data_IF_807172273265
#
_entry.id   IF_807172273265
#
_cell.length_a   1.000
_cell.length_b   1.000
_cell.length_c   1.000
_cell.angle_alpha   90.00
_cell.angle_beta   90.00
_cell.angle_gamma   90.00
#
_symmetry.space_group_name_H-M   'P 1'
#
loop_
_entity.id
_entity.type
_entity.pdbx_description
1 polymer ?
#
# COMPACT_ATOMS: atom_id res chain seq x y z
N UNK A 1 -22.81 -21.48 -17.90
CA UNK A 1 -21.50 -21.60 -16.64
C UNK A 1 -20.02 -22.64 -17.27
N UNK A 2 -19.29 -21.98 -17.52
CA UNK A 2 -18.37 -22.63 -17.99
C UNK A 2 -17.26 -22.93 -16.51
N UNK A 3 -17.53 -24.54 -16.34
CA UNK A 3 -15.99 -24.25 -14.86
C UNK A 3 -14.82 -24.47 -15.73
N UNK A 4 -14.98 -25.06 -16.72
CA UNK A 4 -13.18 -24.81 -17.46
C UNK A 4 -13.09 -23.84 -18.07
N UNK A 5 -13.28 -22.68 -18.29
CA UNK A 5 -13.35 -21.19 -18.26
C UNK A 5 -12.90 -20.70 -17.10
N UNK A 6 -13.55 -20.87 -15.76
CA UNK A 6 -12.79 -20.80 -14.63
C UNK A 6 -11.72 -21.23 -14.21
N UNK A 7 -11.75 -22.48 -14.35
CA UNK A 7 -10.50 -22.87 -14.03
C UNK A 7 -9.37 -22.41 -15.11
N UNK A 8 -9.62 -22.03 -16.36
CA UNK A 8 -8.77 -21.69 -17.10
C UNK A 8 -7.34 -20.25 -16.80
N UNK A 9 -8.82 -19.48 -16.49
CA UNK A 9 -8.41 -18.12 -15.85
C UNK A 9 -7.74 -18.15 -14.29
N UNK A 10 -8.23 -18.81 -13.82
CA UNK A 10 -7.57 -19.30 -11.87
C UNK A 10 -5.79 -19.44 -12.81
N UNK A 11 -5.64 -20.60 -12.78
CA UNK A 11 -4.36 -21.07 -13.73
C UNK A 11 -3.47 -19.52 -14.14
N UNK A 12 -4.35 -19.20 -15.16
CA UNK A 12 -3.20 -17.98 -15.92
C UNK A 12 -3.04 -17.22 -14.56
N UNK A 13 -4.09 -16.30 -14.15
CA UNK A 13 -3.96 -15.28 -12.78
C UNK A 13 -3.00 -15.99 -12.05
N UNK A 14 -3.05 -17.74 -11.80
CA UNK A 14 -1.78 -17.84 -10.54
C UNK A 14 -0.29 -17.57 -11.27
N UNK A 15 -0.07 -17.88 -12.67
CA UNK A 15 1.21 -17.71 -13.10
C UNK A 15 1.89 -15.98 -13.20
N UNK A 16 0.44 -15.53 -13.83
CA UNK A 16 0.87 -13.81 -13.87
C UNK A 16 0.94 -13.51 -12.26
N UNK A 17 -0.21 -13.73 -11.46
CA UNK A 17 0.31 -13.37 -10.11
C UNK A 17 1.62 -13.78 -9.56
N UNK A 18 1.93 -14.31 -9.49
CA UNK A 18 3.34 -15.11 -8.62
C UNK A 18 4.34 -14.49 -9.50
N UNK A 19 4.42 -14.23 -10.73
CA UNK A 19 5.58 -13.30 -11.62
C UNK A 19 5.80 -11.78 -10.86
N UNK A 20 4.07 -11.08 -10.52
CA UNK A 20 4.14 -9.86 -10.24
C UNK A 20 4.37 -9.95 -8.69
N UNK A 21 4.39 -11.01 -7.83
CA UNK A 21 4.45 -10.62 -6.59
C UNK A 21 5.93 -10.74 -6.16
N UNK A 22 6.85 -11.66 -7.28
CA UNK A 22 8.08 -11.84 -7.22
C UNK A 22 8.68 -10.48 -7.26
N UNK A 23 7.99 -9.42 -8.13
CA UNK A 23 8.99 -8.30 -8.70
C UNK A 23 8.51 -7.23 -7.53
N UNK A 24 7.37 -7.16 -7.35
CA UNK A 24 7.06 -6.32 -6.06
C UNK A 24 8.21 -6.77 -4.89
N UNK A 25 8.00 -8.05 -4.91
CA UNK A 25 8.64 -7.95 -3.44
C UNK A 25 10.15 -8.03 -3.49
N UNK A 26 10.69 -8.54 -4.49
CA UNK A 26 12.00 -7.88 -5.05
C UNK A 26 12.23 -6.54 -5.05
N UNK A 27 11.58 -5.50 -5.77
CA UNK A 27 12.05 -4.05 -5.37
C UNK A 27 11.43 -3.61 -4.16
N UNK A 28 10.71 -4.00 -3.21
CA UNK A 28 10.44 -3.64 -1.75
C UNK A 28 11.90 -3.97 -1.15
N UNK A 29 12.55 -5.15 -1.03
CA UNK A 29 13.20 -5.57 -0.56
C UNK A 29 14.60 -4.72 -0.79
N UNK A 30 14.88 -4.58 -2.82
CA UNK A 30 16.08 -4.05 -3.13
C UNK A 30 15.75 -2.53 -2.24
N UNK A 31 14.85 -1.87 -2.12
CA UNK A 31 14.73 -0.11 -1.84
C UNK A 31 14.90 0.00 -0.02
N UNK A 32 14.00 -1.35 0.56
CA UNK A 32 14.50 -1.57 2.18
C UNK A 32 16.14 -1.73 2.53
N UNK A 33 17.11 -2.11 1.70
CA UNK A 33 18.55 -2.56 2.07
C UNK A 33 19.10 -2.10 1.24
N UNK A 34 19.07 -1.23 0.28
CA UNK A 34 19.54 0.04 -0.10
C UNK A 34 18.22 1.20 -0.95
N UNK A 35 17.93 2.42 0.21
CA UNK A 35 17.82 3.42 0.06
C UNK A 35 18.42 4.15 -0.88
N UNK A 36 17.55 4.17 -2.09
CA UNK A 36 18.19 5.33 -2.84
C UNK A 36 16.62 5.62 -3.83
N UNK A 37 16.38 6.83 -4.39
CA UNK A 37 15.47 7.44 -5.13
C UNK A 37 15.31 6.67 -6.41
N UNK A 38 16.21 5.51 -7.00
CA UNK A 38 16.10 5.11 -8.11
C UNK A 38 15.77 3.80 -8.02
N UNK A 39 15.67 3.11 -6.57
CA UNK A 39 15.06 1.94 -5.91
C UNK A 39 13.63 2.42 -5.62
N UNK A 40 13.20 3.58 -4.63
CA UNK A 40 12.17 4.39 -4.65
C UNK A 40 11.18 3.63 -6.04
N UNK A 41 11.72 4.50 -6.85
CA UNK A 41 10.66 4.46 -8.03
C UNK A 41 10.33 2.98 -8.50
N UNK A 42 11.70 2.71 -8.96
CA UNK A 42 11.18 1.28 -9.51
C UNK A 42 10.42 0.36 -8.55
N UNK A 43 9.90 0.36 -6.80
CA UNK A 43 9.18 -0.09 -5.90
C UNK A 43 7.84 0.59 -6.18
N UNK A 44 7.28 1.55 -6.64
CA UNK A 44 6.42 2.03 -6.50
C UNK A 44 5.65 1.83 -8.00
N UNK A 45 6.72 1.64 -9.30
CA UNK A 45 6.25 1.22 -10.25
C UNK A 45 5.79 -0.27 -10.36
N UNK A 46 6.19 -0.80 -9.97
CA UNK A 46 5.70 -2.68 -9.87
C UNK A 46 4.50 -2.64 -8.54
N UNK A 47 4.46 -1.53 -7.66
CA UNK A 47 3.68 -1.43 -6.95
C UNK A 47 2.25 -0.76 -7.48
N UNK A 48 2.37 -0.12 -8.47
CA UNK A 48 1.41 0.31 -9.66
C UNK A 48 0.90 -0.59 -10.72
N UNK A 49 1.86 -1.56 -11.20
CA UNK A 49 1.53 -2.42 -11.66
C UNK A 49 0.94 -3.60 -10.68
N UNK A 50 0.96 -3.69 -10.29
CA UNK A 50 -0.02 -4.89 -9.14
C UNK A 50 -1.34 -4.50 -8.97
N UNK A 51 -1.20 -3.00 -8.71
CA UNK A 51 -2.68 -2.71 -8.25
C UNK A 51 -3.54 -2.84 -10.24
N UNK A 52 -3.01 -2.48 -10.87
CA UNK A 52 -3.45 -3.22 -12.28
C UNK A 52 -4.34 -4.56 -12.60
N UNK A 53 -3.45 -5.26 -12.22
CA UNK A 53 -3.49 -6.79 -12.17
C UNK A 53 -4.48 -7.10 -11.38
N UNK A 54 -4.51 -6.57 -10.06
CA UNK A 54 -5.75 -6.92 -9.17
C UNK A 54 -6.64 -6.64 -9.84
N UNK A 55 -7.02 -5.10 -10.46
CA UNK A 55 -8.21 -4.43 -10.74
C UNK A 55 -8.54 -5.51 -12.41
N UNK A 56 -7.76 -5.39 -12.78
CA UNK A 56 -8.25 -6.45 -14.19
C UNK A 56 -9.08 -7.91 -13.46
N UNK A 57 -7.74 -8.55 -13.00
CA UNK A 57 -8.21 -9.68 -12.07
C UNK A 57 -9.70 -9.67 -11.39
N UNK A 58 -9.56 -8.53 -10.84
CA UNK A 58 -11.24 -8.53 -9.71
C UNK A 58 -12.27 -8.58 -10.98
N UNK A 59 -12.57 -7.60 -12.15
CA UNK A 59 -13.22 -7.23 -12.95
C UNK A 59 -13.95 -8.87 -13.73
N UNK A 60 -12.52 -9.38 -14.32
CA UNK A 60 -12.81 -10.85 -14.57
C UNK A 60 -13.38 -11.79 -13.41
N UNK A 61 -12.59 -11.50 -12.81
CA UNK A 61 -13.39 -12.90 -11.12
C UNK A 61 -14.80 -12.35 -10.95
N UNK A 62 -15.35 -11.03 -11.19
CA UNK A 62 -16.35 -10.97 -10.98
C UNK A 62 -17.74 -11.19 -11.95
N UNK A 63 -17.19 -11.42 -13.36
CA UNK A 63 -17.80 -11.90 -14.17
C UNK A 63 -18.47 -13.54 -14.06
N UNK A 64 -17.37 -14.11 -13.47
CA UNK A 64 -18.25 -15.17 -13.04
C UNK A 64 -19.22 -15.15 -12.35
N UNK A 65 -20.34 -16.08 -12.42
CA UNK A 65 -21.09 -16.25 -11.40
C UNK A 65 -20.78 -17.60 -10.22
N UNK A 66 -20.11 -17.22 -9.87
CA UNK A 66 -18.86 -18.07 -8.85
C UNK A 66 -19.39 -18.76 -7.91
N UNK A 67 -20.59 -18.67 -6.88
CA UNK A 67 -21.28 -18.68 -5.97
C UNK A 67 -21.91 -19.97 -6.39
N UNK A 68 -22.56 -20.19 -7.72
CA UNK A 68 -22.84 -21.50 -8.58
C UNK A 68 -22.67 -22.67 -8.59
N UNK A 69 -21.03 -22.33 -8.67
CA UNK A 69 -19.92 -23.63 -9.30
C UNK A 69 -19.98 -24.52 -8.44
N UNK A 70 -19.83 -25.83 -8.54
CA UNK A 70 -20.07 -27.15 -7.83
C UNK A 70 -18.84 -27.42 -7.34
N UNK A 71 -17.34 -26.51 -8.53
CA UNK A 71 -16.19 -27.22 -7.56
C UNK A 71 -15.74 -26.07 -6.85
N UNK A 72 -15.68 -26.81 -5.16
CA UNK A 72 -15.63 -26.17 -4.05
C UNK A 72 -13.90 -25.07 -3.89
N UNK A 73 -12.99 -26.13 -4.85
CA UNK A 73 -12.09 -25.17 -4.80
C UNK A 73 -11.72 -24.14 -6.15
N UNK A 74 -12.37 -23.99 -6.91
CA UNK A 74 -12.46 -22.84 -8.03
C UNK A 74 -13.60 -21.84 -7.19
N UNK A 75 -14.71 -22.36 -6.89
CA UNK A 75 -15.26 -21.10 -5.65
C UNK A 75 -14.62 -20.61 -4.95
N UNK A 76 -13.65 -21.46 -3.81
CA UNK A 76 -12.97 -20.95 -2.93
C UNK A 76 -12.21 -19.78 -3.57
N UNK A 77 -10.84 -20.12 -5.16
CA UNK A 77 -10.52 -18.73 -5.06
C UNK A 77 -10.84 -17.47 -5.81
N UNK A 78 -11.85 -18.14 -6.67
CA UNK A 78 -12.75 -16.95 -7.15
C UNK A 78 -13.36 -16.11 -5.79
N UNK A 79 -14.02 -16.99 -4.86
CA UNK A 79 -14.34 -15.86 -3.85
C UNK A 79 -13.30 -14.66 -3.20
N UNK A 80 -12.11 -15.48 -2.92
CA UNK A 80 -10.89 -14.89 -2.54
C UNK A 80 -10.58 -13.67 -3.48
N UNK A 81 -10.18 -13.93 -5.01
CA UNK A 81 -10.00 -13.00 -5.56
C UNK A 81 -11.28 -11.56 -5.39
N UNK A 82 -12.76 -11.44 -5.68
CA UNK A 82 -13.86 -10.84 -5.48
C UNK A 82 -13.68 -10.46 -3.94
N UNK A 83 -13.35 -10.94 -2.99
CA UNK A 83 -13.61 -10.32 -1.77
C UNK A 83 -12.70 -9.67 -0.84
N UNK A 84 -11.63 -10.20 -1.38
CA UNK A 84 -10.18 -9.63 -0.38
C UNK A 84 -9.40 -8.47 -1.42
N UNK A 85 -10.13 -7.86 -1.94
CA UNK A 85 -9.31 -6.81 -2.52
C UNK A 85 -10.69 -5.68 -2.76
N UNK A 86 -9.84 -3.87 -2.85
CA UNK A 86 -10.31 -2.97 -2.91
C UNK A 86 -11.30 -2.44 -4.46
N UNK A 87 -10.65 -3.57 -5.40
CA UNK A 87 -10.92 -2.97 -6.85
C UNK A 87 -12.33 -2.83 -7.01
N UNK A 88 -13.15 -3.57 -5.91
CA UNK A 88 -14.77 -3.01 -6.35
C UNK A 88 -15.05 -1.76 -6.42
N UNK A 89 -14.46 -0.97 -5.91
CA UNK A 89 -14.74 0.91 -6.04
C UNK A 89 -15.05 0.98 -7.58
N UNK A 90 -15.78 1.87 -7.76
CA UNK A 90 -16.03 2.58 -9.23
C UNK A 90 -14.36 3.06 -9.70
N UNK A 91 -14.27 2.90 -11.15
CA UNK A 91 -12.93 3.68 -11.48
C UNK A 91 -12.70 5.03 -10.95
N UNK A 92 -13.18 5.82 -11.10
CA UNK A 92 -12.97 6.90 -10.64
C UNK A 92 -12.47 7.35 -8.83
N UNK A 93 -13.14 6.36 -8.54
CA UNK A 93 -12.63 6.34 -6.97
C UNK A 93 -11.98 5.16 -6.45
N UNK A 94 -11.44 4.20 -7.26
CA UNK A 94 -10.34 3.62 -7.33
C UNK A 94 -9.34 3.91 -7.59
N UNK A 95 -9.08 5.11 -8.59
CA UNK A 95 -8.02 6.34 -9.00
C UNK A 95 -7.88 6.91 -7.91
N UNK A 96 -8.35 7.34 -7.06
CA UNK A 96 -8.29 8.35 -5.85
C UNK A 96 -8.39 7.91 -4.93
N UNK A 97 -8.46 6.07 -4.30
CA UNK A 97 -7.68 5.76 -3.66
C UNK A 97 -6.28 5.09 -3.54
N UNK A 98 -5.83 5.02 -5.05
CA UNK A 98 -4.60 4.87 -4.92
C UNK A 98 -3.78 6.08 -5.09
N UNK A 99 -4.07 7.61 -6.04
CA UNK A 99 -3.34 8.78 -5.36
C UNK A 99 -3.49 9.25 -4.01
N UNK A 100 -4.43 8.65 -3.38
CA UNK A 100 -4.42 8.86 -1.54
C UNK A 100 -2.78 8.17 -1.03
N UNK A 101 -3.09 7.16 -1.35
CA UNK A 101 -2.43 6.13 -1.12
C UNK A 101 -0.62 6.36 -1.59
N UNK A 102 -0.59 6.94 -3.28
CA UNK A 102 0.85 7.30 -3.52
C UNK A 102 0.92 8.45 -2.34
N UNK A 103 0.18 9.80 -2.46
CA UNK A 103 0.31 10.96 -1.64
C UNK A 103 1.05 10.79 -0.36
N UNK A 104 0.16 9.80 0.70
CA UNK A 104 0.80 9.54 1.64
C UNK A 104 2.35 8.83 2.06
N UNK A 105 2.51 7.95 1.14
CA UNK A 105 3.61 7.47 0.98
C UNK A 105 5.21 8.33 0.48
N UNK A 106 4.40 9.66 -0.44
CA UNK A 106 5.86 10.43 -0.28
C UNK A 106 5.60 10.91 0.50
N UNK A 107 5.19 12.08 0.84
CA UNK A 107 4.71 12.95 2.07
C UNK A 107 5.90 12.04 3.03
N UNK A 108 5.59 10.85 3.57
CA UNK A 108 6.24 10.23 4.73
C UNK A 108 7.24 10.09 4.15
N UNK A 109 7.95 9.77 2.72
CA UNK A 109 9.90 9.51 2.19
C UNK A 109 10.32 10.16 2.34
N UNK A 110 9.84 11.59 1.72
CA UNK A 110 10.40 13.10 1.89
C UNK A 110 10.60 14.07 2.59
N UNK A 111 9.80 13.34 3.90
CA UNK A 111 10.05 14.45 5.28
C UNK A 111 11.21 13.94 5.69
N UNK A 112 11.66 15.74 5.93
CA UNK A 112 12.89 16.15 6.80
C UNK A 112 12.71 16.83 7.68
N UNK A 113 13.69 16.89 8.86
CA UNK A 113 14.05 17.03 10.36
C UNK A 113 15.21 17.92 10.57
N UNK A 114 14.98 19.23 11.18
CA UNK A 114 16.66 19.81 11.59
C UNK A 114 16.85 19.11 12.65
N UNK A 115 17.78 19.08 12.65
CA UNK A 115 19.17 18.66 13.70
C UNK A 115 18.73 19.25 15.19
N UNK A 116 18.84 18.83 16.11
CA UNK A 116 18.84 19.60 17.81
C UNK A 116 19.51 20.46 17.92
N UNK A 117 21.45 19.81 17.72
CA UNK A 117 22.39 20.79 17.97
C UNK A 117 23.00 21.59 16.91
N UNK A 118 21.99 22.13 15.82
CA UNK A 118 22.71 22.43 15.33
C UNK A 118 21.56 23.18 14.58
N UNK A 119 20.89 24.59 15.08
CA UNK A 119 20.42 25.19 14.81
C UNK A 119 20.48 26.64 13.63
N UNK A 120 21.96 26.63 13.89
CA UNK A 120 22.49 27.74 12.81
C UNK A 120 22.66 27.44 11.86
N UNK A 121 22.68 26.69 10.93
CA UNK A 121 23.29 25.67 10.24
C UNK A 121 21.83 25.26 9.80
N UNK A 122 20.57 26.31 9.11
CA UNK A 122 19.73 26.12 8.25
C UNK A 122 19.27 25.16 7.96
N UNK A 123 19.94 23.64 7.64
CA UNK A 123 20.03 22.52 6.51
C UNK A 123 19.53 21.39 7.63
N UNK A 124 18.07 21.09 6.83
CA UNK A 124 17.20 20.42 7.32
C UNK A 124 17.01 18.76 6.70
N UNK A 125 18.14 18.10 6.70
CA UNK A 125 17.89 17.02 5.90
C UNK A 125 18.08 15.69 6.70
N UNK A 126 17.62 15.58 7.77
CA UNK A 126 17.84 14.06 8.60
C UNK A 126 16.34 13.61 8.18
N UNK A 127 16.31 12.58 7.29
CA UNK A 127 15.65 11.67 7.14
C UNK A 127 15.20 10.76 8.11
N UNK A 128 13.97 10.12 7.96
CA UNK A 128 13.31 8.77 8.69
C UNK A 128 14.59 7.54 9.25
N UNK A 129 14.94 7.44 8.11
CA UNK A 129 15.50 5.91 7.98
C UNK A 129 17.03 6.62 6.88
N UNK A 130 18.19 6.43 7.33
CA UNK A 130 18.28 6.37 8.61
C UNK A 130 18.52 6.69 10.09
N UNK A 131 18.69 8.28 9.22
CA UNK A 131 18.73 9.57 10.53
C UNK A 131 18.59 9.33 11.51
N UNK A 132 17.18 9.78 11.89
CA UNK A 132 15.77 9.76 12.94
C UNK A 132 16.11 8.88 13.25
N UNK A 133 15.89 7.66 12.40
CA UNK A 133 15.40 6.20 13.38
C UNK A 133 17.31 5.75 14.15
N UNK A 134 18.63 6.25 13.52
CA UNK A 134 19.85 5.68 14.86
C UNK A 134 19.78 6.79 15.50
N UNK A 135 19.49 8.70 15.29
CA UNK A 135 19.78 9.46 16.67
C UNK A 135 18.91 8.87 17.55
N UNK A 136 17.42 8.87 17.19
CA UNK A 136 16.64 8.10 18.21
C UNK A 136 16.93 6.90 19.18
N UNK A 137 17.72 5.29 18.64
CA UNK A 137 18.25 4.96 19.38
C UNK A 137 19.11 5.15 19.94
N UNK A 138 20.39 5.91 20.03
CA UNK A 138 21.36 6.13 20.34
C UNK A 138 21.35 7.22 21.82
N UNK A 139 20.78 8.42 21.37
CA UNK A 139 21.14 9.08 21.97
C UNK A 139 20.39 8.85 23.58
N UNK A 140 21.05 10.02 24.66
CA UNK A 140 20.31 9.60 25.95
C UNK A 140 20.31 10.69 26.59
N UNK A 141 19.86 12.07 25.60
CA UNK A 141 19.53 13.48 25.87
C UNK A 141 18.29 13.56 25.51
N UNK A 142 17.48 14.12 26.48
CA UNK A 142 15.95 13.86 26.70
C UNK A 142 15.30 14.71 25.53
N UNK A 143 16.26 16.23 25.53
CA UNK A 143 15.49 16.95 24.99
C UNK A 143 16.01 16.89 23.59
N UNK A 144 16.78 16.23 23.29
CA UNK A 144 17.61 15.88 21.72
C UNK A 144 16.14 14.61 21.35
N UNK A 145 16.06 13.87 22.07
CA UNK A 145 14.95 12.87 21.99
C UNK A 145 13.44 13.46 21.66
N UNK A 146 12.81 14.58 22.54
CA UNK A 146 12.06 15.37 22.77
C UNK A 146 11.49 16.31 20.97
N UNK A 147 12.87 16.65 21.03
CA UNK A 147 12.72 17.64 19.23
C UNK A 147 12.81 16.42 18.27
N UNK A 148 13.62 15.68 18.10
CA UNK A 148 13.67 15.05 16.90
C UNK A 148 11.92 14.16 16.86
N UNK A 149 11.78 13.86 17.67
CA UNK A 149 10.11 13.23 18.36
C UNK A 149 8.98 13.63 17.46
N UNK A 150 9.03 15.25 18.20
CA UNK A 150 8.18 16.19 18.08
C UNK A 150 8.11 16.62 16.60
N UNK A 151 9.58 17.01 15.81
CA UNK A 151 9.57 17.37 14.47
C UNK A 151 8.98 16.84 13.76
N UNK A 152 9.71 15.19 13.84
CA UNK A 152 9.21 14.21 12.71
C UNK A 152 7.18 14.27 13.19
N UNK A 153 7.03 14.03 14.09
CA UNK A 153 5.42 14.25 14.14
C UNK A 153 4.48 16.05 13.50
N UNK A 154 5.29 16.56 13.53
CA UNK A 154 4.88 17.65 13.32
C UNK A 154 5.16 17.93 11.62
N UNK A 155 6.22 17.34 10.89
CA UNK A 155 6.20 17.39 9.49
C UNK A 155 5.44 15.98 8.63
N UNK A 156 4.98 15.04 9.44
CA UNK A 156 4.24 14.20 8.74
C UNK A 156 2.94 13.88 9.27
N UNK A 157 2.88 14.56 10.53
CA UNK A 157 1.58 13.81 10.88
C UNK A 157 -0.27 15.13 10.47
N UNK A 158 0.55 16.75 10.26
CA UNK A 158 -0.80 17.32 9.50
C UNK A 158 -0.88 17.04 8.32
N UNK A 159 -0.16 17.12 7.53
CA UNK A 159 -0.09 16.94 6.10
C UNK A 159 -1.04 15.41 5.36
N UNK A 160 -0.24 14.66 6.46
CA UNK A 160 -1.27 12.95 5.77
C UNK A 160 -2.76 13.16 7.28
N UNK A 161 -2.86 14.01 7.78
CA UNK A 161 -4.02 13.72 8.31
C UNK A 161 -5.72 13.96 7.80
N UNK A 162 -5.28 14.44 6.91
CA UNK A 162 -6.73 15.11 6.01
C UNK A 162 -6.89 13.72 4.54
N UNK A 163 -5.63 13.53 4.40
CA UNK A 163 -5.58 12.10 3.73
C UNK A 163 -6.01 10.87 3.76
N UNK A 164 -5.47 10.62 5.08
CA UNK A 164 -5.61 9.39 5.81
C UNK A 164 -7.34 9.55 6.72
N UNK A 165 -7.98 10.38 6.70
CA UNK A 165 -9.32 10.34 6.95
C UNK A 165 -10.28 10.17 5.18
N UNK A 166 -9.59 10.50 4.40
CA UNK A 166 -10.31 10.38 2.71
C UNK A 166 -9.74 9.12 2.48
N UNK A 167 -8.62 8.37 2.74
CA UNK A 167 -8.21 6.83 2.38
C UNK A 167 -9.52 6.01 3.21
N UNK A 168 -9.79 6.58 4.44
CA UNK A 168 -10.58 5.52 5.56
C UNK A 168 -11.77 5.76 4.96
N UNK A 169 -12.24 6.38 4.34
CA UNK A 169 -13.65 6.52 3.74
C UNK A 169 -13.82 5.90 2.67
N UNK A 170 -12.97 6.04 1.61
CA UNK A 170 -12.71 4.79 0.25
C UNK A 170 -12.99 3.47 0.23
N UNK A 171 -11.55 3.33 1.23
CA UNK A 171 -11.32 1.88 2.03
C UNK A 171 -12.20 1.31 2.69
N UNK A 172 -13.36 2.16 3.29
CA UNK A 172 -14.48 1.54 4.33
C UNK A 172 -15.65 1.55 3.04
N UNK A 173 -15.85 1.81 2.14
CA UNK A 173 -16.82 2.05 1.10
C UNK A 173 -16.21 0.83 -0.15
N UNK A 174 -14.94 0.27 -0.07
CA UNK A 174 -14.63 -1.03 -0.64
C UNK A 174 -14.99 -2.11 0.04
N UNK A 175 -14.31 -2.07 1.37
CA UNK A 175 -15.28 -3.12 2.28
C UNK A 175 -16.42 -3.46 1.97
N UNK A 176 -17.63 -2.50 2.62
CA UNK A 176 -18.77 -2.69 1.88
C UNK A 176 -19.23 -3.17 0.75
N UNK A 177 -18.68 -2.31 -0.33
CA UNK A 177 -18.93 -3.27 -1.48
C UNK A 177 -18.87 -4.99 -1.33
N UNK A 178 -17.89 -5.29 -1.06
CA UNK A 178 -17.55 -6.74 -0.60
C UNK A 178 -18.38 -7.37 0.29
N UNK A 179 -19.49 -6.84 1.02
CA UNK A 179 -20.12 -7.37 2.03
C UNK A 179 -19.66 -7.52 3.41
N UNK A 180 -18.38 -6.58 3.81
CA UNK A 180 -17.70 -6.35 4.88
C UNK A 180 -18.20 -5.10 5.97
N UNK A 181 -18.23 -4.98 6.98
CA UNK A 181 -18.31 -3.64 8.00
C UNK A 181 -17.64 -2.45 7.49
N UNK A 182 -15.85 -3.01 7.79
CA UNK A 182 -14.72 -2.13 8.06
C UNK A 182 -14.15 -2.65 7.04
N UNK A 183 -12.55 -1.93 6.64
CA UNK A 183 -11.32 -1.69 6.25
C UNK A 183 -10.86 -3.41 6.82
N UNK A 184 -10.39 -3.34 7.89
CA UNK A 184 -9.91 -4.50 9.06
C UNK A 184 -10.92 -5.46 8.73
N UNK A 185 -11.80 -5.83 8.05
CA UNK A 185 -12.23 -7.06 7.46
C UNK A 185 -11.79 -7.51 6.42
N UNK A 186 -11.07 -6.73 5.70
CA UNK A 186 -10.28 -7.01 4.24
C UNK A 186 -8.82 -7.18 4.72
N UNK A 187 -8.20 -7.08 5.57
CA UNK A 187 -6.79 -7.03 6.22
C UNK A 187 -6.24 -8.42 7.16
N UNK A 188 -7.58 -9.16 6.97
CA UNK A 188 -7.24 -10.49 8.01
C UNK A 188 -7.61 -11.75 6.01
#
# INVERSE_FOLDING_TARGET
MNLGEAQQFLREYEREAAEMCFRVKQSQWNFSTNITDANKRRMLEEQALESKLDRLSWRRATSFTWTRLPDSQTRRQLNMLVTQTRAGLPDNEFDELQQVISEMKDIYSRARVCPYHNRMNNYCDLALEPDLTRALAHTRDYEEQLHLWKAWRDSVGPPIRSRYIHYMQLANKAARINGKYRINHLIL
#
